data_IF_031481511243
#
_entry.id   IF_031481511243
#
_cell.length_a   1.000
_cell.length_b   1.000
_cell.length_c   1.000
_cell.angle_alpha   90.00
_cell.angle_beta   90.00
_cell.angle_gamma   90.00
#
_symmetry.space_group_name_H-M   'P 1'
#
loop_
_entity.id
_entity.type
_entity.pdbx_description
1 polymer ?
#
# COMPACT_ATOMS: atom_id res chain seq x y z
N UNK A 1 -5.01 4.83 9.50
CA UNK A 1 -6.53 6.21 9.42
C UNK A 1 -7.57 5.59 9.17
N UNK A 2 -8.55 5.39 9.42
CA UNK A 2 -9.95 5.08 10.09
C UNK A 2 -10.53 3.89 8.86
N UNK A 3 -10.81 5.21 7.46
CA UNK A 3 -11.28 4.30 5.96
C UNK A 3 -10.08 4.46 4.75
N UNK A 4 -8.54 4.66 5.40
CA UNK A 4 -7.79 4.67 4.09
C UNK A 4 -6.61 3.72 4.55
N UNK A 5 -5.60 3.86 3.48
CA UNK A 5 -4.10 3.16 3.72
C UNK A 5 -3.45 4.48 3.18
N UNK A 6 -2.45 4.73 4.29
CA UNK A 6 -1.32 5.54 3.80
C UNK A 6 0.19 4.57 3.57
N UNK A 7 0.52 5.26 2.80
CA UNK A 7 1.88 3.97 2.78
C UNK A 7 2.62 4.70 2.16
N UNK A 8 3.90 4.92 2.88
CA UNK A 8 5.03 5.31 3.17
C UNK A 8 6.20 4.60 2.42
N UNK A 9 6.93 5.26 1.57
CA UNK A 9 8.64 5.28 1.10
C UNK A 9 9.83 5.62 1.58
N UNK A 10 9.90 5.41 2.64
CA UNK A 10 10.77 5.77 3.55
C UNK A 10 11.83 6.20 3.19
N UNK A 11 13.09 5.52 2.49
CA UNK A 11 13.95 5.94 1.62
C UNK A 11 13.88 6.68 0.35
N UNK A 12 12.68 6.75 0.30
CA UNK A 12 12.56 7.77 -1.11
C UNK A 12 11.86 9.45 -0.76
N UNK A 13 11.09 9.04 0.81
CA UNK A 13 10.18 10.34 1.24
C UNK A 13 9.28 10.15 0.39
N UNK A 14 8.62 9.17 -0.04
CA UNK A 14 7.38 9.26 -0.92
C UNK A 14 6.27 8.75 0.14
N UNK A 15 4.70 9.45 0.09
CA UNK A 15 3.61 8.82 0.38
C UNK A 15 2.66 8.68 -0.79
N UNK A 16 1.59 7.45 -0.34
CA UNK A 16 0.56 7.75 -1.12
C UNK A 16 -0.21 7.15 -0.28
N UNK A 17 -1.48 7.09 -1.24
CA UNK A 17 -3.09 7.27 -0.34
C UNK A 17 -3.56 5.92 -1.31
N UNK A 18 -3.87 4.90 -0.63
CA UNK A 18 -4.79 3.47 -0.73
C UNK A 18 -3.88 2.87 -1.93
N UNK A 19 -2.97 3.13 -2.51
CA UNK A 19 -2.00 2.51 -3.66
C UNK A 19 -0.80 2.25 -2.47
N UNK A 20 -0.36 0.92 -3.10
CA UNK A 20 0.93 0.57 -2.63
C UNK A 20 1.78 -0.44 -4.33
N UNK A 21 2.51 0.26 -4.71
CA UNK A 21 3.73 0.23 -5.58
C UNK A 21 4.84 -0.71 -5.19
N UNK A 22 4.86 -1.94 -5.49
CA UNK A 22 6.21 -2.84 -5.78
C UNK A 22 6.62 -3.57 -6.83
N UNK A 23 7.47 -3.62 -6.79
CA UNK A 23 8.84 -3.76 -8.09
C UNK A 23 8.50 -5.53 -8.18
N UNK A 24 7.86 -6.04 -9.55
CA UNK A 24 8.04 -7.86 -9.56
C UNK A 24 9.26 -8.84 -9.33
N UNK A 25 8.99 -9.48 -8.78
CA UNK A 25 10.32 -11.34 -8.42
C UNK A 25 10.87 -10.32 -7.58
N UNK A 26 10.71 -9.69 -6.64
CA UNK A 26 11.72 -9.54 -5.44
C UNK A 26 10.65 -9.50 -3.76
N UNK A 27 10.81 -9.99 -2.98
CA UNK A 27 10.63 -9.99 -1.61
C UNK A 27 10.22 -8.47 -1.40
N UNK A 28 9.06 -8.02 -0.84
CA UNK A 28 8.61 -6.76 -0.08
C UNK A 28 8.71 -6.83 1.69
N UNK A 29 9.04 -6.34 2.08
CA UNK A 29 8.75 -5.86 3.54
C UNK A 29 7.63 -4.84 3.76
N UNK A 30 6.81 -4.95 4.24
CA UNK A 30 5.43 -4.18 4.61
C UNK A 30 5.54 -4.05 6.27
N UNK A 31 5.75 -2.63 7.15
CA UNK A 31 5.33 -2.79 8.06
C UNK A 31 4.13 -1.79 7.96
N UNK A 32 3.54 -2.82 9.07
CA UNK A 32 1.82 -2.59 9.93
C UNK A 32 1.59 -1.68 11.09
N UNK A 33 1.18 -0.73 10.86
CA UNK A 33 0.84 -0.16 11.89
C UNK A 33 -0.56 0.26 11.74
N UNK A 34 -1.55 0.32 12.96
CA UNK A 34 -2.63 1.04 12.96
C UNK A 34 -2.55 2.38 14.31
N UNK A 35 -3.35 3.30 14.16
CA UNK A 35 -3.09 4.17 15.20
C UNK A 35 -4.64 4.87 15.38
N UNK A 36 -5.61 4.17 15.34
CA UNK A 36 -7.04 4.39 15.76
C UNK A 36 -7.92 3.04 15.87
N UNK A 37 -8.07 2.25 15.29
CA UNK A 37 -9.00 1.01 15.52
C UNK A 37 -8.12 -0.17 15.00
N UNK A 38 -8.86 -1.37 15.51
CA UNK A 38 -8.43 -2.59 14.85
C UNK A 38 -8.33 -2.75 13.30
N UNK A 39 -7.44 -3.07 12.20
CA UNK A 39 -7.44 -3.06 10.80
C UNK A 39 -7.22 -4.68 10.42
N UNK A 40 -7.44 -4.84 9.68
CA UNK A 40 -6.56 -5.72 8.94
C UNK A 40 -6.35 -6.22 7.23
N UNK A 41 -4.98 -5.85 7.40
CA UNK A 41 -4.33 -5.60 5.52
C UNK A 41 -4.53 -7.21 5.24
N UNK A 42 -4.89 -7.17 4.00
CA UNK A 42 -5.70 -8.67 3.29
C UNK A 42 -5.22 -8.25 1.40
N UNK A 43 -4.42 -9.20 1.20
CA UNK A 43 -3.49 -8.88 -0.38
C UNK A 43 -4.16 -10.44 -0.14
N UNK A 44 -5.37 -11.01 -1.01
CA UNK A 44 -5.84 -12.57 -0.83
C UNK A 44 -4.83 -13.16 -2.09
N UNK A 45 -4.20 -12.07 -3.58
CA UNK A 45 -3.59 -12.87 -4.64
C UNK A 45 -2.14 -12.92 -4.26
N UNK A 46 -1.74 -12.19 -2.86
CA UNK A 46 -0.20 -12.10 -3.15
C UNK A 46 0.37 -12.92 -1.39
N UNK A 47 -0.30 -12.24 -0.67
CA UNK A 47 -0.16 -12.47 1.05
C UNK A 47 -1.66 -13.04 1.60
N UNK A 48 -1.28 -13.66 2.72
CA UNK A 48 -2.58 -13.51 3.87
C UNK A 48 -3.00 -12.28 4.45
N UNK A 49 -3.61 -12.90 5.47
CA UNK A 49 -4.04 -11.40 5.86
C UNK A 49 -3.52 -11.31 7.28
N UNK A 50 -3.36 -9.89 7.84
CA UNK A 50 -2.29 -9.82 9.17
C UNK A 50 -2.97 -8.54 9.66
N UNK A 51 -3.27 -8.42 10.81
CA UNK A 51 -4.28 -8.02 11.83
C UNK A 51 -3.29 -6.79 12.45
N UNK A 52 -3.45 -5.13 12.16
CA UNK A 52 -2.88 -4.11 12.80
C UNK A 52 -3.74 -3.31 14.05
N UNK A 53 -2.93 -3.75 15.14
CA UNK A 53 -3.33 -3.35 16.26
C UNK A 53 -2.89 -2.35 17.06
N UNK A 54 -3.69 -1.59 17.68
CA UNK A 54 -2.84 0.06 17.86
C UNK A 54 -1.60 -0.48 19.01
N UNK A 55 -0.77 -0.04 18.43
CA UNK A 55 0.47 0.33 19.42
C UNK A 55 1.36 -0.94 19.03
N UNK A 56 0.91 -1.78 18.04
CA UNK A 56 1.67 -2.54 17.56
C UNK A 56 2.59 -2.72 16.22
N UNK A 57 3.59 -2.65 16.09
CA UNK A 57 4.09 -2.62 14.55
C UNK A 57 4.01 -4.74 14.36
N UNK A 58 3.15 -4.53 13.23
CA UNK A 58 3.86 -5.71 12.48
C UNK A 58 4.70 -6.44 11.07
N UNK A 59 5.00 -6.94 10.81
CA UNK A 59 5.81 -7.05 9.45
C UNK A 59 5.10 -8.49 8.75
N UNK A 60 4.82 -8.08 7.59
CA UNK A 60 4.46 -8.71 6.38
C UNK A 60 5.66 -8.91 5.24
N UNK A 61 6.03 -9.70 4.93
CA UNK A 61 6.94 -9.96 3.76
C UNK A 61 5.60 -10.60 2.93
N UNK A 62 5.65 -10.01 1.32
CA UNK A 62 4.92 -10.44 0.42
C UNK A 62 6.10 -10.44 -0.92
N UNK A 63 5.45 -10.78 -2.25
CA UNK A 63 6.14 -10.74 -3.27
C UNK A 63 4.96 -10.76 -4.30
N UNK A 64 5.02 -10.02 -5.62
CA UNK A 64 4.18 -10.31 -6.91
C UNK A 64 5.61 -10.78 -7.92
N UNK A 65 4.82 -11.91 -8.46
CA UNK A 65 5.32 -12.58 -10.00
C UNK A 65 5.45 -12.12 -10.90
N UNK A 66 3.83 -11.22 -11.37
CA UNK A 66 3.64 -11.30 -12.35
C UNK A 66 3.30 -9.30 -12.56
N UNK A 67 3.59 -8.35 -13.72
CA UNK A 67 3.24 -7.57 -13.11
C UNK A 67 1.99 -7.49 -13.23
N UNK A 68 1.20 -6.59 -12.77
CA UNK A 68 -0.26 -5.98 -12.70
C UNK A 68 -0.96 -5.73 -11.57
N UNK A 69 -2.26 -5.44 -11.29
CA UNK A 69 -2.59 -5.20 -10.40
C UNK A 69 -3.36 -6.05 -9.62
N UNK A 70 -2.95 -5.77 -8.24
CA UNK A 70 -4.00 -6.74 -6.79
C UNK A 70 -4.80 -5.94 -6.22
N UNK A 71 -5.71 -6.65 -6.02
CA UNK A 71 -6.70 -5.68 -5.00
C UNK A 71 -6.50 -6.50 -3.74
N UNK A 72 -6.70 -5.39 -2.36
CA UNK A 72 -6.49 -5.64 -1.38
C UNK A 72 -8.06 -4.78 -0.39
N UNK A 73 -7.74 -5.09 0.32
CA UNK A 73 -8.77 -4.79 1.22
C UNK A 73 -8.89 -4.71 3.04
N UNK A 74 -9.65 -4.22 3.69
CA UNK A 74 -9.90 -4.10 5.16
C UNK A 74 -10.18 -5.46 4.99
N UNK A 75 -10.24 -6.94 6.42
CA UNK A 75 -10.99 -7.69 6.70
C UNK A 75 -11.51 -7.94 7.87
N UNK A 76 -11.08 -6.80 8.85
CA UNK A 76 -11.84 -6.33 10.05
C UNK A 76 -12.45 -5.39 10.19
N UNK A 77 -13.77 -5.54 11.11
CA UNK A 77 -14.53 -4.59 10.78
C UNK A 77 -14.17 -3.01 11.50
N UNK A 78 -13.46 -2.28 10.46
CA UNK A 78 -13.16 -1.18 11.43
C UNK A 78 -14.13 0.31 11.73
N UNK A 79 -15.38 0.02 11.19
CA UNK A 79 -16.51 1.12 11.55
C UNK A 79 -17.44 1.43 10.12
N UNK A 80 -18.19 2.80 10.39
CA UNK A 80 -19.09 2.52 9.06
C UNK A 80 -18.99 2.50 7.58
N UNK A 81 -17.89 3.27 7.84
CA UNK A 81 -17.12 3.04 6.43
C UNK A 81 -15.99 1.80 5.91
N UNK A 82 -16.30 0.95 6.77
CA UNK A 82 -15.37 -0.49 6.36
C UNK A 82 -15.47 -0.51 4.63
N UNK A 83 -16.50 -0.99 4.30
CA UNK A 83 -16.83 -1.44 3.08
C UNK A 83 -15.41 -0.64 2.13
N UNK A 84 -15.14 0.30 2.21
CA UNK A 84 -14.54 1.41 1.35
C UNK A 84 -13.27 1.53 1.65
N UNK A 85 -12.61 0.37 2.67
CA UNK A 85 -10.97 0.43 3.16
C UNK A 85 -10.38 -0.49 2.55
N UNK A 86 -10.43 -0.33 0.91
CA UNK A 86 -9.95 -0.96 0.13
C UNK A 86 -8.29 0.02 -0.39
N UNK A 87 -7.01 -1.42 -1.25
CA UNK A 87 -6.14 -0.90 -1.57
C UNK A 87 -5.77 -1.64 -2.62
N UNK A 88 -5.12 -0.51 -4.13
CA UNK A 88 -4.43 -1.35 -5.60
C UNK A 88 -3.38 -1.62 -5.24
N UNK A 89 -2.78 -2.86 -5.08
CA UNK A 89 -1.32 -2.83 -5.32
C UNK A 89 -0.70 -3.46 -6.75
N UNK A 90 0.15 -2.55 -6.93
CA UNK A 90 0.34 -2.34 -8.56
C UNK A 90 2.07 -2.68 -8.41
N UNK A 91 2.09 -4.15 -9.11
CA UNK A 91 3.30 -4.54 -9.29
C UNK A 91 3.93 -3.88 -10.80
N UNK A 92 4.86 -3.43 -10.82
CA UNK A 92 5.62 -2.85 -11.93
C UNK A 92 6.99 -3.33 -12.30
N UNK A 93 7.52 -4.16 -13.76
CA UNK A 93 9.04 -4.37 -13.53
C UNK A 93 9.74 -3.10 -13.09
N UNK A 94 11.05 -3.47 -12.02
CA UNK A 94 12.06 -2.75 -11.69
C UNK A 94 12.17 -1.74 -12.39
N UNK A 95 12.74 -1.47 -13.59
CA UNK A 95 12.79 -0.57 -14.36
C UNK A 95 11.75 0.34 -14.15
N UNK A 96 10.23 0.21 -14.12
CA UNK A 96 9.53 1.13 -13.89
C UNK A 96 9.00 1.57 -13.05
N UNK A 97 9.06 0.59 -12.10
CA UNK A 97 9.03 1.11 -10.25
C UNK A 97 9.54 2.26 -10.09
N UNK A 98 11.34 1.89 -10.65
CA UNK A 98 12.25 2.77 -10.01
C UNK A 98 12.48 4.29 -11.24
N UNK A 99 11.21 4.19 -11.76
CA UNK A 99 11.02 5.42 -12.79
C UNK A 99 9.94 6.15 -12.28
N UNK A 100 8.93 5.19 -11.84
CA UNK A 100 7.49 5.72 -11.06
C UNK A 100 8.06 6.20 -9.71
N UNK A 101 8.83 6.17 -8.94
CA UNK A 101 9.23 6.35 -7.86
C UNK A 101 10.05 7.44 -7.99
N UNK A 102 11.50 7.91 -8.91
CA UNK A 102 11.99 9.09 -8.89
C UNK A 102 10.45 10.04 -9.59
N UNK A 103 9.68 9.79 -10.44
CA UNK A 103 8.71 10.30 -10.57
C UNK A 103 7.95 11.39 -9.56
N UNK A 104 7.56 10.31 -9.01
CA UNK A 104 7.44 10.41 -7.17
C UNK A 104 7.66 11.33 -6.24
N UNK A 105 9.07 11.95 -6.37
CA UNK A 105 9.67 12.78 -5.93
C UNK A 105 9.62 14.11 -6.40
N UNK A 106 9.30 14.15 -7.66
CA UNK A 106 9.41 15.41 -8.24
C UNK A 106 7.77 16.35 -8.01
N UNK A 107 7.91 17.45 -7.74
CA UNK A 107 6.74 18.47 -7.52
C UNK A 107 5.59 18.15 -8.18
N UNK A 108 4.52 17.89 -7.95
CA UNK A 108 2.99 17.96 -8.73
C UNK A 108 3.20 19.00 -9.36
N UNK A 109 3.15 18.39 -11.11
CA UNK A 109 2.90 19.64 -12.09
C UNK A 109 1.55 20.22 -11.54
N UNK A 110 1.03 21.73 -11.58
CA UNK A 110 0.47 22.65 -11.60
C UNK A 110 -0.61 22.22 -12.95
N UNK A 111 -1.95 21.97 -12.15
CA UNK A 111 -3.12 21.59 -13.66
C UNK A 111 -2.74 22.78 -14.62
N UNK A 112 -2.36 22.67 -15.82
CA UNK A 112 -2.91 23.51 -16.59
C UNK A 112 -4.34 23.84 -16.50
N UNK A 113 -4.92 25.57 -16.35
CA UNK A 113 -5.86 25.70 -16.55
C UNK A 113 -6.48 25.49 -17.96
N UNK A 114 -7.77 25.28 -18.05
CA UNK A 114 -8.11 25.25 -19.60
C UNK A 114 -7.93 26.17 -20.23
#
# INVERSE_FOLDING_TARGET
HQYWWEVRYPEAGVVTANEIHVPVGRPVRIALESRDVIHSFWAPSLAGKLDLVPGRVNELWLQADTPGEYRGQCAEFCGTQHAKMAFLLIARPPREFAAWLERQRLPAAVPRQP
#
